data_IF_416895586885
#
_entry.id   IF_416895586885
#
_cell.length_a   1.000
_cell.length_b   1.000
_cell.length_c   1.000
_cell.angle_alpha   90.00
_cell.angle_beta   90.00
_cell.angle_gamma   90.00
#
_symmetry.space_group_name_H-M   'P 1'
#
loop_
_entity.id
_entity.type
_entity.pdbx_description
1 polymer ?
#
# COMPACT_ATOMS: atom_id res chain seq x y z
N UNK A 1 -15.12 12.41 -2.88
CA UNK A 1 -14.45 12.48 -1.08
C UNK A 1 -15.81 12.83 -0.08
N UNK A 2 -16.66 13.68 0.06
CA UNK A 2 -17.29 14.07 1.00
C UNK A 2 -17.97 12.49 1.60
N UNK A 3 -18.95 12.17 0.92
CA UNK A 3 -19.59 10.57 0.90
C UNK A 3 -18.42 9.47 1.56
N UNK A 4 -17.16 9.35 1.47
CA UNK A 4 -16.02 8.78 1.69
C UNK A 4 -15.71 9.54 3.36
N UNK A 5 -15.19 10.50 3.37
CA UNK A 5 -15.15 10.97 4.54
C UNK A 5 -16.07 10.79 5.58
N UNK A 6 -17.81 10.62 5.09
CA UNK A 6 -18.44 10.87 6.12
C UNK A 6 -18.65 9.50 6.19
N UNK A 7 -18.29 8.18 5.64
CA UNK A 7 -18.52 6.99 6.40
C UNK A 7 -17.18 6.73 7.01
N UNK A 8 -16.08 7.17 6.53
CA UNK A 8 -15.04 7.32 8.00
C UNK A 8 -15.22 7.72 8.97
N UNK A 9 -15.61 8.44 8.91
CA UNK A 9 -16.38 10.10 10.37
C UNK A 9 -17.23 8.75 11.26
N UNK A 10 -18.13 7.94 10.83
CA UNK A 10 -18.92 7.55 11.30
C UNK A 10 -17.96 5.91 11.86
N UNK A 11 -17.35 5.55 11.02
CA UNK A 11 -16.59 4.35 11.37
C UNK A 11 -15.37 4.99 12.57
N UNK A 12 -14.74 5.64 12.58
CA UNK A 12 -13.99 6.01 13.65
C UNK A 12 -14.66 6.15 15.10
N UNK A 13 -15.90 6.17 15.16
CA UNK A 13 -16.74 6.23 16.42
C UNK A 13 -16.90 4.54 17.28
N UNK A 14 -16.55 3.75 16.00
CA UNK A 14 -16.59 2.38 16.06
C UNK A 14 -15.12 2.00 16.47
N UNK A 15 -14.34 2.35 16.31
CA UNK A 15 -12.28 1.90 15.81
C UNK A 15 -11.46 2.28 17.34
N UNK A 16 -10.53 1.84 17.35
CA UNK A 16 -9.61 2.41 18.45
C UNK A 16 -9.83 4.18 18.67
N UNK A 17 -9.40 4.37 20.10
CA UNK A 17 -9.53 5.95 20.03
C UNK A 17 -8.45 6.43 19.82
N UNK A 18 -8.18 7.74 19.34
CA UNK A 18 -7.44 8.34 18.86
C UNK A 18 -7.22 8.64 17.47
N UNK A 19 -5.95 9.14 17.16
CA UNK A 19 -4.86 8.84 15.75
C UNK A 19 -3.88 7.39 16.10
N UNK A 20 -4.40 6.17 15.79
CA UNK A 20 -3.45 5.62 15.95
C UNK A 20 -2.24 5.09 14.71
N UNK A 21 -1.01 4.89 15.31
CA UNK A 21 -0.08 4.41 13.97
C UNK A 21 0.02 2.90 14.08
N UNK A 22 1.11 2.38 13.33
CA UNK A 22 1.77 0.98 13.28
C UNK A 22 1.73 0.90 13.98
N UNK A 23 2.23 0.81 15.81
CA UNK A 23 2.56 -0.10 16.37
C UNK A 23 1.17 -0.32 17.20
N UNK A 24 0.48 0.82 17.55
CA UNK A 24 -1.15 0.24 17.88
C UNK A 24 -2.14 0.25 16.98
N UNK A 25 -2.02 -0.03 16.14
CA UNK A 25 -3.29 -0.88 15.03
C UNK A 25 -2.33 -2.27 15.03
N UNK A 26 -0.97 -2.59 15.05
CA UNK A 26 -0.38 -4.11 14.74
C UNK A 26 -0.43 -4.43 16.17
N UNK A 27 -0.46 -4.14 17.04
CA UNK A 27 -0.52 -4.57 18.81
C UNK A 27 -2.02 -5.18 19.15
N UNK A 28 -2.74 -4.02 18.72
CA UNK A 28 -4.41 -4.32 19.01
C UNK A 28 -5.09 -5.14 18.36
N UNK A 29 -4.52 -5.56 16.68
CA UNK A 29 -4.71 -6.72 16.32
C UNK A 29 -4.33 -8.12 16.89
N UNK A 30 -3.32 -7.62 16.71
CA UNK A 30 -2.33 -9.59 17.20
C UNK A 30 -2.85 -9.59 18.62
N UNK A 31 -3.33 -8.86 19.24
CA UNK A 31 -3.68 -9.28 20.92
C UNK A 31 -4.77 -9.61 20.90
N UNK A 32 -6.05 -9.51 19.92
CA UNK A 32 -7.16 -9.84 19.43
C UNK A 32 -8.35 -8.49 20.44
N UNK A 33 -7.78 -7.15 20.54
CA UNK A 33 -8.40 -6.18 20.87
C UNK A 33 -9.40 -5.97 19.96
N UNK A 34 -8.46 -5.67 18.52
CA UNK A 34 -9.24 -5.05 17.72
C UNK A 34 -9.12 -6.56 16.51
N UNK A 35 -10.43 -6.90 16.32
CA UNK A 35 -10.67 -7.81 14.93
C UNK A 35 -10.02 -8.29 13.44
N UNK A 36 -9.86 -6.56 13.19
CA UNK A 36 -9.57 -6.03 12.07
C UNK A 36 -8.72 -5.34 12.15
N UNK A 37 -7.95 -5.19 10.96
CA UNK A 37 -6.94 -3.64 10.62
C UNK A 37 -6.60 -3.35 9.15
N UNK A 38 -7.26 -2.08 8.92
CA UNK A 38 -6.39 -1.44 7.75
C UNK A 38 -4.72 -1.43 7.82
N UNK A 39 -4.32 -2.00 7.34
CA UNK A 39 -2.97 -2.43 7.72
C UNK A 39 -1.90 -3.01 5.95
N UNK A 40 -0.95 -2.49 5.94
CA UNK A 40 -0.20 -3.13 5.00
C UNK A 40 0.17 -4.51 4.94
N UNK A 41 0.41 -5.35 4.23
CA UNK A 41 1.08 -6.64 3.92
C UNK A 41 2.15 -7.09 4.74
N UNK A 42 3.17 -6.03 5.75
CA UNK A 42 3.90 -5.75 6.28
C UNK A 42 3.27 -6.49 7.54
N UNK A 43 2.12 -6.66 8.13
CA UNK A 43 1.70 -7.14 9.28
C UNK A 43 1.82 -8.44 9.29
N UNK A 44 1.83 -9.37 8.50
CA UNK A 44 1.88 -11.17 7.95
C UNK A 44 3.02 -11.15 8.74
N UNK A 45 4.76 -10.83 8.78
CA UNK A 45 5.78 -11.25 9.44
C UNK A 45 4.92 -11.62 10.58
N UNK A 46 4.30 -10.57 12.27
CA UNK A 46 3.88 -10.85 13.22
C UNK A 46 2.66 -12.35 12.79
N UNK A 47 1.87 -12.21 12.18
CA UNK A 47 0.92 -13.39 12.15
C UNK A 47 1.70 -14.16 12.36
N UNK A 48 2.42 -14.80 11.07
CA UNK A 48 3.28 -15.71 11.19
C UNK A 48 4.10 -16.09 12.80
N UNK A 49 4.66 -15.22 13.03
CA UNK A 49 5.74 -15.38 13.97
C UNK A 49 4.70 -15.47 15.77
N UNK A 50 4.14 -14.75 15.67
CA UNK A 50 3.27 -14.65 17.45
C UNK A 50 1.48 -14.92 17.13
N UNK A 51 1.63 -15.36 15.61
CA UNK A 51 -0.60 -15.73 15.69
C UNK A 51 -0.65 -17.15 14.81
N UNK A 52 -2.09 -17.20 14.45
CA UNK A 52 -2.32 -18.17 13.53
C UNK A 52 -2.32 -17.96 12.36
N UNK A 53 -1.21 -18.06 11.40
CA UNK A 53 -1.35 -17.93 9.70
C UNK A 53 -2.74 -18.38 8.99
N UNK A 54 -3.45 -19.16 9.70
CA UNK A 54 -4.40 -19.69 9.09
C UNK A 54 -5.55 -19.11 9.92
N UNK A 55 -5.64 -17.99 10.73
CA UNK A 55 -6.58 -17.24 10.98
C UNK A 55 -6.64 -16.23 10.96
N UNK A 56 -6.26 -16.02 9.56
CA UNK A 56 -6.30 -14.37 9.31
C UNK A 56 -7.01 -14.20 7.54
N UNK A 57 -7.72 -13.70 7.62
CA UNK A 57 -8.18 -13.33 6.28
C UNK A 57 -8.28 -11.88 5.56
N UNK A 58 -7.99 -11.57 4.44
CA UNK A 58 -8.14 -10.09 3.79
C UNK A 58 -9.57 -9.75 2.97
N UNK A 59 -9.62 -8.57 3.12
CA UNK A 59 -10.73 -7.96 2.43
C UNK A 59 -10.36 -6.75 1.89
N UNK A 60 -11.06 -6.16 0.55
CA UNK A 60 -11.27 -4.76 0.04
C UNK A 60 -12.02 -4.05 0.04
N UNK A 61 -12.39 -3.30 1.08
CA UNK A 61 -13.46 -2.38 0.97
C UNK A 61 -13.95 -1.72 -0.04
N UNK A 62 -14.88 -2.36 -0.62
CA UNK A 62 -15.50 -2.13 -1.76
C UNK A 62 -16.89 -1.27 -2.04
N UNK A 63 -17.06 -0.36 -2.35
CA UNK A 63 -18.67 0.40 -2.77
C UNK A 63 -19.01 0.13 -4.24
N UNK A 64 -18.80 1.47 -5.05
CA UNK A 64 -18.79 1.40 -6.42
C UNK A 64 -17.64 0.62 -7.18
N UNK A 65 -16.13 1.10 -6.49
CA UNK A 65 -15.11 0.93 -6.79
C UNK A 65 -14.28 0.36 -5.51
N UNK A 66 -13.70 -0.91 -6.17
CA UNK A 66 -12.14 -1.41 -5.47
C UNK A 66 -11.04 -0.51 -5.43
N UNK A 67 -10.60 -0.02 -4.35
CA UNK A 67 -9.17 0.75 -4.21
C UNK A 67 -7.98 0.27 -3.08
N UNK A 68 -7.22 -0.15 -3.29
CA UNK A 68 -6.01 -1.36 -3.21
C UNK A 68 -5.24 -0.10 -2.61
N UNK A 69 -4.12 0.15 -1.53
CA UNK A 69 -2.99 1.01 -1.83
C UNK A 69 -2.34 -0.22 -1.58
N UNK A 70 -0.98 0.43 -2.19
CA UNK A 70 0.06 -0.19 -2.82
C UNK A 70 1.30 -0.09 -3.10
N UNK A 71 2.30 -0.20 -3.16
CA UNK A 71 3.58 0.65 -3.68
C UNK A 71 4.12 -0.86 -4.82
N UNK A 72 4.33 -0.15 -6.24
CA UNK A 72 5.34 -0.62 -6.86
C UNK A 72 6.66 -0.48 -6.66
N UNK A 73 7.54 -1.81 -6.60
CA UNK A 73 9.04 -1.47 -6.69
C UNK A 73 9.08 -2.04 -8.06
N UNK A 74 10.22 -1.03 -8.58
CA UNK A 74 10.75 -1.35 -10.08
C UNK A 74 12.34 -1.04 -9.89
N UNK A 75 13.22 -1.21 -10.47
CA UNK A 75 14.95 -1.34 -10.44
C UNK A 75 14.52 0.33 -11.80
N UNK A 76 14.89 0.91 -11.44
CA UNK A 76 15.05 1.86 -12.59
C UNK A 76 16.46 2.33 -12.61
N UNK A 77 16.78 2.75 -13.86
CA UNK A 77 17.97 2.69 -14.89
C UNK A 77 17.96 4.77 -15.07
N UNK A 78 18.80 5.40 -14.22
CA UNK A 78 19.12 6.86 -13.89
C UNK A 78 19.33 7.66 -15.60
N UNK A 79 19.33 8.79 -15.79
CA UNK A 79 20.33 9.26 -16.80
C UNK A 79 21.32 9.84 -16.50
N UNK A 80 22.07 10.12 -17.22
CA UNK A 80 23.55 10.83 -17.54
C UNK A 80 24.51 9.79 -17.00
N UNK A 81 24.54 8.65 -17.12
CA UNK A 81 25.81 7.79 -17.19
C UNK A 81 26.45 7.80 -18.69
N UNK A 82 27.47 6.87 -18.32
CA UNK A 82 28.41 6.63 -19.71
C UNK A 82 27.45 6.02 -20.35
N UNK A 83 27.90 5.53 -21.43
CA UNK A 83 27.24 4.46 -22.39
C UNK A 83 26.95 3.21 -21.88
N UNK A 84 28.45 2.67 -21.62
CA UNK A 84 28.87 1.26 -21.24
C UNK A 84 28.74 1.11 -20.03
N UNK A 85 28.22 2.14 -18.84
CA UNK A 85 27.38 2.13 -17.92
C UNK A 85 25.83 1.82 -17.77
N UNK A 86 25.58 2.63 -19.04
CA UNK A 86 24.00 2.11 -19.42
C UNK A 86 23.60 0.72 -19.62
N UNK A 87 24.23 0.26 -20.57
CA UNK A 87 24.53 -0.71 -21.42
C UNK A 87 24.49 -1.80 -20.19
N UNK A 88 25.38 -1.80 -19.35
CA UNK A 88 25.20 -2.68 -18.28
C UNK A 88 24.06 -2.77 -17.21
N UNK A 89 23.43 -1.73 -16.68
CA UNK A 89 22.55 -1.47 -15.73
C UNK A 89 21.11 -2.22 -16.64
N UNK A 90 21.11 -1.66 -17.87
CA UNK A 90 19.88 -2.58 -18.93
C UNK A 90 20.59 -4.33 -18.81
N UNK A 91 21.36 -4.73 -18.96
CA UNK A 91 21.69 -6.11 -18.98
C UNK A 91 21.36 -6.81 -17.50
N UNK A 92 21.96 -5.82 -16.27
CA UNK A 92 21.46 -6.59 -14.83
C UNK A 92 19.98 -6.57 -14.90
N UNK A 93 19.37 -4.97 -14.93
CA UNK A 93 17.92 -5.41 -14.73
C UNK A 93 17.14 -6.21 -15.59
N UNK A 94 17.52 -6.50 -16.66
CA UNK A 94 17.23 -7.73 -17.63
C UNK A 94 17.59 -8.99 -16.49
N UNK A 95 18.24 -9.40 -16.22
CA UNK A 95 19.02 -10.45 -15.46
C UNK A 95 18.17 -10.07 -13.82
N UNK A 96 17.60 -9.51 -13.35
CA UNK A 96 16.93 -9.30 -12.00
C UNK A 96 15.61 -9.86 -12.36
N UNK A 97 15.07 -9.46 -14.13
CA UNK A 97 13.40 -9.78 -13.57
C UNK A 97 13.21 -11.02 -14.35
N UNK A 98 13.94 -11.98 -14.68
CA UNK A 98 14.38 -13.45 -14.50
C UNK A 98 13.57 -14.11 -13.68
N UNK A 99 12.66 -14.83 -13.75
CA UNK A 99 11.13 -15.49 -12.43
C UNK A 99 12.49 -16.20 -11.76
N UNK A 100 13.10 -16.71 -11.35
CA UNK A 100 13.97 -17.30 -10.22
C UNK A 100 14.58 -16.28 -9.26
N UNK A 101 15.01 -15.11 -10.07
CA UNK A 101 15.84 -14.41 -9.44
C UNK A 101 14.61 -13.03 -9.20
N UNK A 102 14.00 -12.37 -9.78
CA UNK A 102 13.19 -11.79 -8.96
C UNK A 102 12.52 -12.94 -8.03
N UNK A 103 12.02 -14.11 -7.68
CA UNK A 103 11.14 -14.73 -6.83
C UNK A 103 12.15 -14.90 -5.60
N UNK A 104 13.93 -14.76 -5.64
CA UNK A 104 14.38 -14.67 -4.29
C UNK A 104 14.54 -13.11 -3.74
N UNK A 105 14.62 -12.39 -4.84
CA UNK A 105 14.61 -11.08 -4.35
C UNK A 105 13.26 -10.68 -3.70
N UNK A 106 11.76 -11.38 -3.82
CA UNK A 106 10.68 -11.08 -3.22
C UNK A 106 10.52 -11.81 -2.26
N UNK A 107 11.44 -13.08 -2.12
CA UNK A 107 11.46 -14.06 -0.57
C UNK A 107 12.88 -13.32 0.25
N UNK A 108 13.30 -12.32 0.05
CA UNK A 108 13.84 -11.16 1.05
C UNK A 108 12.82 -10.89 2.34
N UNK A 109 11.30 -10.71 1.98
CA UNK A 109 10.09 -10.66 2.72
C UNK A 109 9.39 -11.31 2.43
N UNK A 110 9.32 -12.40 2.67
CA UNK A 110 8.26 -13.28 2.38
C UNK A 110 6.60 -13.14 2.92
N UNK A 111 5.62 -13.03 2.20
CA UNK A 111 4.33 -12.74 2.28
C UNK A 111 3.79 -11.21 2.80
N UNK A 112 4.85 -10.37 2.57
CA UNK A 112 4.85 -9.41 2.80
C UNK A 112 5.00 -8.43 1.70
N UNK A 113 6.90 -8.75 0.68
CA UNK A 113 6.17 -8.70 -1.11
C UNK A 113 5.80 -9.66 -1.38
N UNK A 114 5.24 -8.90 -3.11
CA UNK A 114 4.47 -9.98 -3.55
C UNK A 114 4.98 -9.94 -4.77
N UNK A 115 4.66 -10.87 -5.78
CA UNK A 115 5.48 -10.94 -7.00
C UNK A 115 4.42 -10.19 -7.99
N UNK A 116 4.76 -9.56 -8.77
CA UNK A 116 3.64 -8.73 -10.42
C UNK A 116 4.29 -9.48 -11.15
N UNK A 117 5.42 -10.53 -11.50
CA UNK A 117 5.74 -10.84 -12.87
C UNK A 117 5.15 -12.80 -12.03
N UNK A 118 3.73 -12.90 -13.26
CA UNK A 118 3.26 -14.56 -13.07
C UNK A 118 3.91 -15.54 -13.22
N UNK A 119 5.12 -15.53 -13.95
CA UNK A 119 6.27 -16.47 -13.48
C UNK A 119 6.39 -17.07 -12.24
N UNK A 120 7.00 -16.23 -11.14
CA UNK A 120 7.27 -16.12 -10.09
C UNK A 120 6.57 -17.08 -9.05
N UNK A 121 5.12 -16.98 -9.42
CA UNK A 121 4.57 -18.19 -8.40
C UNK A 121 4.99 -19.38 -8.82
N UNK A 122 5.23 -19.53 -9.89
CA UNK A 122 5.35 -21.04 -10.71
C UNK A 122 6.39 -21.28 -10.24
N UNK A 123 7.68 -21.19 -9.46
CA UNK A 123 9.13 -21.43 -9.24
C UNK A 123 8.89 -21.86 -8.02
N UNK A 124 10.13 -22.79 -7.90
CA UNK A 124 10.36 -23.81 -7.02
C UNK A 124 10.47 -22.72 -5.31
N UNK A 125 11.65 -21.72 -5.29
CA UNK A 125 11.79 -21.21 -4.95
C UNK A 125 10.52 -20.03 -3.84
N UNK A 126 9.04 -19.70 -4.61
CA UNK A 126 8.01 -19.21 -4.35
C UNK A 126 7.08 -20.37 -3.92
N UNK A 127 7.24 -21.68 -4.46
CA UNK A 127 5.99 -22.57 -3.72
C UNK A 127 6.66 -23.44 -2.54
N UNK A 128 8.15 -23.28 -2.18
CA UNK A 128 8.54 -24.35 -1.47
C UNK A 128 8.69 -23.95 0.05
N UNK A 129 8.40 -22.34 -0.57
CA UNK A 129 9.00 -21.40 0.79
C UNK A 129 7.70 -21.75 1.82
N UNK A 130 8.37 -21.82 2.98
CA UNK A 130 7.89 -22.20 4.09
C UNK A 130 6.76 -20.67 4.88
N UNK A 131 6.79 -19.97 4.67
CA UNK A 131 5.68 -18.70 4.45
C UNK A 131 4.71 -19.03 3.83
N UNK A 132 5.00 -18.69 2.74
CA UNK A 132 4.26 -18.58 1.62
C UNK A 132 3.26 -19.88 1.78
N UNK A 133 3.48 -21.34 2.05
CA UNK A 133 2.90 -22.31 2.65
C UNK A 133 2.13 -21.99 3.67
N UNK A 134 2.46 -21.64 4.88
CA UNK A 134 1.74 -20.92 6.23
C UNK A 134 0.63 -20.35 5.60
N UNK A 135 0.50 -19.33 5.01
CA UNK A 135 0.07 -18.28 4.35
C UNK A 135 -1.02 -18.85 3.88
N UNK A 136 -1.04 -19.67 3.37
CA UNK A 136 -1.79 -21.03 2.28
C UNK A 136 -2.84 -20.13 1.18
N UNK A 137 -4.02 -19.54 0.57
CA UNK A 137 -4.38 -18.96 -0.62
C UNK A 137 -4.41 -17.05 -0.73
N UNK A 138 -3.52 -16.65 0.88
CA UNK A 138 -3.63 -15.42 1.18
C UNK A 138 -2.96 -14.36 0.67
N UNK A 139 -1.51 -15.13 -0.36
CA UNK A 139 -0.73 -14.10 -0.54
C UNK A 139 -1.24 -14.14 -2.32
N UNK A 140 -1.91 -15.06 -2.78
CA UNK A 140 -2.41 -15.26 -3.80
C UNK A 140 -3.86 -14.11 -3.99
N UNK A 141 -4.50 -14.06 -3.41
CA UNK A 141 -5.54 -13.19 -2.73
C UNK A 141 -5.11 -11.60 -2.91
N UNK A 142 -4.12 -11.51 -2.64
CA UNK A 142 -3.24 -10.34 -2.38
C UNK A 142 -3.10 -9.83 -3.29
N UNK A 143 -2.13 -10.78 -4.74
CA UNK A 143 -1.97 -10.58 -5.91
C UNK A 143 -2.72 -9.87 -6.55
N UNK A 144 -4.01 -10.82 -6.59
CA UNK A 144 -4.96 -10.88 -7.51
C UNK A 144 -5.75 -9.55 -7.50
N UNK A 145 -5.47 -8.66 -6.26
CA UNK A 145 -5.86 -7.24 -5.98
C UNK A 145 -5.05 -5.74 -6.97
N UNK A 146 -3.79 -6.88 -7.93
CA UNK A 146 -2.91 -5.74 -8.09
C UNK A 146 -3.64 -4.84 -9.31
N UNK A 147 -4.49 -5.34 -9.84
CA UNK A 147 -5.06 -4.51 -11.17
C UNK A 147 -6.27 -3.07 -10.18
N UNK A 148 -6.27 -3.30 -9.17
CA UNK A 148 -7.18 -2.23 -8.04
C UNK A 148 -5.96 -1.49 -7.31
N UNK A 149 -4.84 -1.39 -7.74
CA UNK A 149 -3.99 -0.29 -6.96
C UNK A 149 -3.80 0.92 -7.61
N UNK A 150 -4.42 1.83 -6.48
CA UNK A 150 -4.11 3.22 -6.96
C UNK A 150 -3.02 3.56 -6.25
N UNK A 151 -2.42 4.67 -7.12
CA UNK A 151 -1.06 5.62 -6.61
C UNK A 151 -2.20 7.43 -7.05
N UNK A 152 -1.72 7.57 -5.44
CA UNK A 152 -2.16 9.25 -5.55
C UNK A 152 -1.25 9.93 -6.69
N UNK A 153 -1.74 10.40 -7.57
CA UNK A 153 -1.06 11.18 -8.17
C UNK A 153 -0.70 10.68 -9.46
N UNK A 154 -0.79 9.42 -9.77
CA UNK A 154 -1.22 8.83 -11.18
C UNK A 154 -2.73 8.57 -11.30
N UNK A 155 -2.86 8.83 -12.57
CA UNK A 155 -4.18 9.21 -13.13
C UNK A 155 -4.07 8.46 -14.70
N UNK A 156 -4.05 7.33 -14.94
CA UNK A 156 -4.21 6.34 -16.63
C UNK A 156 -2.78 6.77 -16.51
N UNK A 157 -2.28 6.78 -17.26
CA UNK A 157 -1.00 6.92 -18.00
C UNK A 157 0.36 8.32 -17.66
N UNK A 158 -0.46 8.94 -17.42
CA UNK A 158 0.39 10.29 -16.31
C UNK A 158 0.58 9.75 -14.89
N UNK A 159 1.66 10.32 -14.72
CA UNK A 159 1.84 10.65 -13.42
C UNK A 159 2.25 12.13 -13.04
N UNK A 160 1.83 13.32 -12.31
CA UNK A 160 1.66 14.26 -11.65
C UNK A 160 2.84 14.43 -10.52
N UNK A 161 3.93 15.38 -10.96
CA UNK A 161 4.96 15.33 -10.22
C UNK A 161 4.61 16.21 -9.01
N UNK A 162 3.78 17.15 -8.85
CA UNK A 162 2.97 17.80 -7.96
C UNK A 162 2.55 17.04 -7.01
N UNK A 163 2.34 15.73 -6.66
CA UNK A 163 2.15 14.82 -6.09
C UNK A 163 2.82 14.79 -4.96
N UNK A 164 4.31 15.20 -4.98
CA UNK A 164 5.13 15.26 -3.77
C UNK A 164 5.34 16.48 -3.04
N UNK A 165 4.76 17.51 -3.66
CA UNK A 165 3.94 18.61 -2.46
C UNK A 165 3.17 18.61 -2.28
N UNK A 166 1.89 17.81 -2.64
CA UNK A 166 0.48 17.65 -2.18
C UNK A 166 0.89 16.68 -1.13
N UNK A 167 1.29 15.49 -1.01
CA UNK A 167 1.95 14.51 0.25
C UNK A 167 2.65 15.59 1.33
N UNK A 168 4.09 16.28 0.96
CA UNK A 168 4.34 17.01 1.77
C UNK A 168 3.59 17.82 2.61
N UNK A 169 3.08 18.21 2.09
CA UNK A 169 2.26 19.89 2.92
C UNK A 169 1.49 19.34 3.79
N UNK A 170 0.60 18.16 3.65
CA UNK A 170 0.46 17.40 4.69
C UNK A 170 -1.85 17.66 4.79
N UNK A 171 -1.78 18.67 3.67
CA UNK A 171 -3.15 19.36 4.08
C UNK A 171 -4.27 17.83 3.75
N UNK A 172 -4.25 16.73 2.94
CA UNK A 172 -5.32 15.90 2.95
C UNK A 172 -4.86 14.86 4.03
N UNK A 173 -3.91 14.49 4.80
CA UNK A 173 -4.20 13.61 6.00
C UNK A 173 -4.88 14.41 6.87
N UNK A 174 -4.50 15.95 7.45
CA UNK A 174 -4.95 17.23 7.90
C UNK A 174 -6.02 17.30 8.06
N UNK A 175 -6.99 16.94 6.36
CA UNK A 175 -8.18 16.85 6.59
C UNK A 175 -9.10 15.77 7.06
N UNK A 176 -8.48 14.64 6.55
CA UNK A 176 -8.65 13.00 6.90
C UNK A 176 -9.01 12.85 8.82
N UNK A 177 -7.60 13.67 9.74
CA UNK A 177 -7.51 13.37 10.57
C UNK A 177 -8.49 14.30 11.12
N UNK A 178 -8.73 15.62 10.69
CA UNK A 178 -9.78 16.85 11.15
C UNK A 178 -11.36 16.28 10.97
N UNK A 179 -11.53 15.63 9.97
CA UNK A 179 -13.32 15.44 9.76
C UNK A 179 -13.13 13.68 11.03
N UNK A 180 -12.55 13.26 10.76
CA UNK A 180 -12.87 11.43 11.60
C UNK A 180 -12.29 11.72 13.17
N UNK A 181 -11.23 11.84 13.55
CA UNK A 181 -10.41 12.20 14.90
C UNK A 181 -11.06 13.34 15.36
N UNK A 182 -10.44 14.32 14.79
CA UNK A 182 -10.86 15.85 15.01
C UNK A 182 -12.64 16.54 15.38
N UNK A 183 -13.06 15.45 14.77
CA UNK A 183 -14.38 16.00 14.47
C UNK A 183 -14.96 17.42 14.42
N UNK A 184 -14.43 17.82 13.38
CA UNK A 184 -14.70 19.45 12.68
C UNK A 184 -15.60 18.93 11.40
N UNK A 185 -15.89 20.42 11.22
CA UNK A 185 -17.68 20.12 10.31
C UNK A 185 -16.92 19.84 8.59
N UNK A 186 -17.41 18.94 8.50
CA UNK A 186 -16.65 17.83 7.23
C UNK A 186 -17.19 18.91 6.32
N UNK A 187 -18.07 19.73 5.98
CA UNK A 187 -18.18 20.76 4.54
C UNK A 187 -17.40 21.59 4.74
N UNK A 188 -17.11 22.30 5.65
CA UNK A 188 -16.12 23.34 5.71
C UNK A 188 -14.55 22.95 5.40
N UNK A 189 -14.04 21.90 6.20
CA UNK A 189 -12.82 21.17 6.28
C UNK A 189 -12.56 20.61 4.82
N UNK A 190 -13.29 20.30 4.29
CA UNK A 190 -13.33 19.93 2.70
C UNK A 190 -13.05 21.11 1.66
N UNK A 191 -13.72 22.24 2.12
CA UNK A 191 -13.47 23.76 1.43
C UNK A 191 -12.40 24.29 1.49
N UNK A 192 -12.17 24.06 2.47
CA UNK A 192 -10.64 24.67 3.17
C UNK A 192 -9.64 24.13 2.43
N UNK A 193 -9.46 22.65 2.70
CA UNK A 193 -8.73 21.70 2.63
C UNK A 193 -8.40 21.98 0.72
N UNK A 194 -9.33 22.00 0.10
CA UNK A 194 -9.91 22.15 -1.52
C UNK A 194 -8.58 23.53 -2.10
N UNK A 195 -9.20 24.64 -1.46
CA UNK A 195 -8.53 25.85 -1.54
C UNK A 195 -6.84 25.76 -1.28
N UNK A 196 -6.62 25.30 -0.32
CA UNK A 196 -4.99 25.06 -0.14
C UNK A 196 -4.49 24.03 -1.15
N UNK A 197 -4.90 23.04 -1.62
CA UNK A 197 -4.57 22.37 -2.69
C UNK A 197 -4.30 22.93 -4.12
N UNK A 198 -5.90 23.77 -4.29
CA UNK A 198 -5.95 24.61 -5.80
C UNK A 198 -4.58 25.69 -5.56
N UNK A 199 -4.53 26.39 -4.37
CA UNK A 199 -3.12 27.48 -4.09
C UNK A 199 -1.99 26.40 -4.47
N UNK A 200 -1.57 25.27 -3.77
CA UNK A 200 -0.53 24.54 -3.87
C UNK A 200 -0.37 23.98 -5.12
N UNK A 201 -1.41 23.40 -6.08
CA UNK A 201 -1.49 22.97 -7.42
C UNK A 201 -1.21 24.57 -8.50
N UNK A 202 -1.49 25.62 -8.27
CA UNK A 202 -1.18 26.74 -8.97
C UNK A 202 0.15 27.41 -8.38
N UNK A 203 1.22 27.01 -7.79
CA UNK A 203 2.43 27.58 -7.20
C UNK A 203 3.48 27.03 -8.71
N UNK A 204 4.14 27.97 -9.60
CA UNK A 204 4.86 27.47 -10.41
C UNK A 204 6.72 27.00 -10.05
#
# INVERSE_FOLDING_TARGET
>A
MHRALEYYRSLADNTMPGSNDIMEVKDAFMNGTAPMAMYSTYILPAVIKEGDPQNVGFVVPTEKTSAVYGMLTSLTITTGQKKEETEAAEKFVAFMEQADNIADWVMMSPGAALPVNKAVVNTATWKENAVIKALGDLPYQLIAELPNIQVFGAVGDKNFTRMGDVTGSGVVSSMVHNVTVGKASLSSTIKESQQKLDALVEQR
#
